data_IF_456701881117
#
_entry.id   IF_456701881117
#
_cell.length_a   1.000
_cell.length_b   1.000
_cell.length_c   1.000
_cell.angle_alpha   90.00
_cell.angle_beta   90.00
_cell.angle_gamma   90.00
#
_symmetry.space_group_name_H-M   'P 1'
#
loop_
_entity.id
_entity.type
_entity.pdbx_description
1 polymer ?
#
# COMPACT_ATOMS: atom_id res chain seq x y z
N UNK A 1 25.23 -10.81 5.27
CA UNK A 1 24.12 -9.93 5.32
C UNK A 1 22.79 -11.48 5.14
N UNK A 2 23.42 -12.56 4.87
CA UNK A 2 22.62 -13.59 4.45
C UNK A 2 22.47 -14.95 5.38
N UNK A 3 23.69 -14.45 6.61
CA UNK A 3 23.61 -15.24 7.46
C UNK A 3 22.51 -15.67 8.42
N UNK A 4 21.38 -15.38 8.06
CA UNK A 4 20.25 -15.50 9.00
C UNK A 4 18.96 -16.11 8.06
N UNK A 5 19.05 -16.32 6.89
CA UNK A 5 18.83 -16.66 6.09
C UNK A 5 17.83 -18.02 6.55
N UNK A 6 17.07 -18.74 6.34
CA UNK A 6 16.80 -20.09 7.08
C UNK A 6 16.57 -21.34 5.62
N UNK A 7 16.84 -20.60 4.88
CA UNK A 7 16.64 -21.49 3.53
C UNK A 7 18.27 -21.25 2.68
N UNK A 8 18.31 -22.44 1.76
CA UNK A 8 19.73 -22.06 1.03
C UNK A 8 19.33 -20.46 0.04
N UNK A 9 20.26 -20.09 -0.44
CA UNK A 9 19.80 -18.71 -0.92
C UNK A 9 19.05 -19.00 -2.73
N UNK A 10 19.41 -20.19 -3.34
CA UNK A 10 19.18 -20.76 -4.60
C UNK A 10 17.73 -20.90 -4.31
N UNK A 11 16.97 -20.90 -3.10
CA UNK A 11 15.58 -20.91 -2.83
C UNK A 11 15.05 -19.44 -2.74
N UNK A 12 15.83 -18.79 -2.74
CA UNK A 12 15.28 -17.23 -2.45
C UNK A 12 14.84 -16.14 -3.99
N UNK A 13 14.35 -15.73 -4.16
CA UNK A 13 13.38 -15.29 -5.57
C UNK A 13 13.74 -13.30 -5.71
N UNK A 14 13.25 -13.09 -4.24
CA UNK A 14 12.96 -11.65 -4.34
C UNK A 14 13.91 -11.57 -2.94
N UNK A 15 14.93 -10.31 -2.62
CA UNK A 15 15.27 -9.48 -1.83
C UNK A 15 14.65 -8.15 -0.99
N UNK A 16 14.48 -8.19 -0.23
CA UNK A 16 14.09 -7.18 0.58
C UNK A 16 14.99 -6.50 1.58
N UNK A 17 14.84 -4.79 2.00
CA UNK A 17 15.26 -4.42 2.80
C UNK A 17 14.53 -3.38 3.79
N UNK A 18 14.98 -3.33 5.19
CA UNK A 18 14.16 -1.73 5.69
C UNK A 18 15.13 -0.62 5.73
N UNK A 19 14.37 -0.02 5.93
CA UNK A 19 14.85 1.63 5.47
C UNK A 19 15.99 1.32 6.53
N UNK A 20 16.97 1.16 7.34
CA UNK A 20 17.82 1.41 7.83
C UNK A 20 18.01 2.56 8.46
N UNK A 21 17.10 3.36 8.92
CA UNK A 21 17.22 4.73 9.65
C UNK A 21 17.52 4.76 11.13
N UNK A 22 18.10 3.72 11.63
CA UNK A 22 19.12 3.43 12.87
C UNK A 22 20.12 2.85 12.40
N UNK A 23 20.64 2.65 11.64
CA UNK A 23 21.60 1.59 11.47
C UNK A 23 21.80 0.56 9.42
N UNK A 24 22.45 -0.14 9.70
CA UNK A 24 21.84 -0.80 8.54
C UNK A 24 20.99 -1.72 7.93
N UNK A 25 20.42 -1.38 7.34
CA UNK A 25 19.30 -2.23 7.23
C UNK A 25 19.18 -3.68 7.19
N UNK A 26 17.97 -4.39 7.67
CA UNK A 26 17.91 -5.75 7.89
C UNK A 26 17.51 -6.24 6.21
N UNK A 27 18.38 -7.62 5.81
CA UNK A 27 17.97 -7.90 4.40
C UNK A 27 16.91 -8.79 4.85
N UNK A 28 16.07 -9.07 4.32
CA UNK A 28 14.99 -10.11 4.17
C UNK A 28 15.57 -10.68 2.98
N UNK A 29 14.80 -12.36 3.01
CA UNK A 29 14.62 -12.87 1.69
C UNK A 29 13.79 -13.47 1.53
N UNK A 30 13.08 -13.49 0.31
CA UNK A 30 11.72 -14.27 0.25
C UNK A 30 12.08 -15.40 -0.67
N UNK A 31 11.05 -16.47 -0.35
CA UNK A 31 10.79 -17.58 -1.68
C UNK A 31 9.79 -17.21 -2.07
N UNK A 32 9.23 -18.07 -3.06
CA UNK A 32 8.23 -18.01 -4.02
C UNK A 32 6.47 -18.28 -3.04
N UNK A 33 6.78 -19.01 -2.31
CA UNK A 33 5.70 -19.53 -1.21
C UNK A 33 6.10 -17.97 -0.44
N UNK A 34 6.89 -17.74 -0.29
CA UNK A 34 6.57 -16.45 0.92
C UNK A 34 5.94 -15.04 -0.08
N UNK A 35 6.19 -15.56 -1.01
CA UNK A 35 5.70 -14.17 -2.01
C UNK A 35 4.05 -14.42 -2.34
N UNK A 36 3.90 -15.38 -2.35
CA UNK A 36 2.10 -15.85 -2.71
C UNK A 36 1.52 -15.62 -1.44
N UNK A 37 2.16 -16.09 -0.15
CA UNK A 37 1.59 -15.71 1.25
C UNK A 37 1.21 -14.16 1.73
N UNK A 38 2.52 -13.67 1.32
CA UNK A 38 2.06 -12.28 1.36
C UNK A 38 1.21 -11.51 0.63
N UNK A 39 1.53 -11.89 -0.50
CA UNK A 39 0.54 -11.57 -1.62
C UNK A 39 -0.95 -11.55 -0.98
N UNK A 40 -1.38 -13.21 -0.18
CA UNK A 40 -2.78 -13.57 -0.02
C UNK A 40 -2.87 -12.59 1.36
N UNK A 41 -1.93 -12.26 2.07
CA UNK A 41 -2.65 -11.04 3.44
C UNK A 41 -3.07 -9.86 3.13
N UNK A 42 -2.29 -9.35 2.11
CA UNK A 42 -2.79 -7.91 1.00
C UNK A 42 -3.78 -7.82 0.46
N UNK A 43 -4.43 -9.00 -0.16
CA UNK A 43 -5.37 -9.63 -0.48
C UNK A 43 -6.86 -9.30 0.15
N UNK A 44 -6.61 -9.79 1.49
CA UNK A 44 -7.76 -10.06 2.77
C UNK A 44 -7.55 -8.62 3.18
N UNK A 45 -6.85 -7.61 3.04
CA UNK A 45 -6.80 -6.03 3.76
C UNK A 45 -7.37 -5.76 2.50
N UNK A 46 -7.09 -5.56 1.07
CA UNK A 46 -7.89 -4.74 0.22
C UNK A 46 -9.37 -5.46 0.35
N UNK A 47 -9.66 -6.80 0.55
CA UNK A 47 -10.93 -7.04 0.39
C UNK A 47 -11.88 -7.11 1.99
N UNK A 48 -11.40 -6.36 2.54
CA UNK A 48 -11.79 -6.21 3.94
C UNK A 48 -12.10 -4.28 3.65
N UNK A 49 -11.08 -3.92 3.01
CA UNK A 49 -11.90 -2.13 2.80
C UNK A 49 -12.88 -2.20 1.62
N UNK A 50 -13.44 -3.45 1.05
CA UNK A 50 -14.27 -3.10 0.28
C UNK A 50 -13.47 -2.93 -1.67
N UNK A 51 -12.48 -3.36 -1.49
CA UNK A 51 -12.22 -3.66 -3.20
C UNK A 51 -12.12 -4.77 -3.70
N UNK A 52 -12.40 -4.92 -4.91
CA UNK A 52 -12.18 -6.18 -5.69
C UNK A 52 -11.75 -5.90 -6.47
N UNK A 53 -12.34 -7.13 -7.69
CA UNK A 53 -11.42 -7.08 -9.12
C UNK A 53 -11.89 -5.78 -9.98
N UNK A 54 -12.92 -5.44 -10.10
CA UNK A 54 -13.29 -3.80 -10.65
C UNK A 54 -12.52 -2.50 -10.71
N UNK A 55 -11.63 -3.03 -9.49
CA UNK A 55 -11.12 -1.56 -9.18
C UNK A 55 -9.08 -2.04 -9.41
N UNK A 56 -9.07 -0.22 -10.03
CA UNK A 56 -8.19 0.17 -9.76
C UNK A 56 -7.36 0.97 -9.29
N UNK A 57 -6.23 0.48 -8.61
CA UNK A 57 -5.41 0.83 -8.00
C UNK A 57 -4.57 1.71 -7.99
N UNK A 58 -3.80 2.41 -7.44
CA UNK A 58 -2.49 3.63 -7.73
C UNK A 58 -1.91 3.14 -6.88
N UNK A 59 -0.44 2.63 -7.04
CA UNK A 59 0.52 2.31 -6.26
C UNK A 59 1.65 3.43 -5.85
N UNK A 60 1.37 4.31 -4.89
CA UNK A 60 2.06 5.79 -4.59
C UNK A 60 2.83 5.41 -3.75
N UNK A 61 3.20 3.95 -3.19
CA UNK A 61 4.22 3.45 -2.34
C UNK A 61 5.95 3.70 -3.55
N UNK A 62 6.72 4.13 -2.96
CA UNK A 62 8.57 3.47 -3.69
C UNK A 62 8.35 1.77 -4.34
N UNK A 63 8.63 2.00 -5.19
CA UNK A 63 9.06 0.69 -5.83
C UNK A 63 10.89 0.36 -5.80
N UNK A 64 10.82 -0.37 -4.61
CA UNK A 64 12.41 -0.58 -4.38
C UNK A 64 12.67 -1.98 -3.57
N UNK A 65 13.80 -1.10 -2.69
CA UNK A 65 13.73 -2.21 -1.48
C UNK A 65 12.99 -2.49 -0.33
N UNK A 66 12.26 -1.49 -0.14
CA UNK A 66 11.05 -1.41 0.83
C UNK A 66 10.28 -2.22 0.30
N UNK A 67 9.08 -2.76 1.30
CA UNK A 67 8.33 -3.74 1.15
C UNK A 67 6.96 -3.39 0.30
N UNK A 68 6.59 -1.83 0.58
CA UNK A 68 5.46 -1.47 0.38
C UNK A 68 4.54 -1.36 -0.88
N UNK A 69 5.72 -1.02 -1.81
CA UNK A 69 5.28 -0.80 -3.29
C UNK A 69 5.01 -2.12 -4.30
N UNK A 70 5.88 -3.12 -3.87
CA UNK A 70 5.47 -4.55 -4.36
C UNK A 70 4.79 -5.23 -4.03
N UNK A 71 4.49 -5.30 -2.20
CA UNK A 71 3.05 -5.68 -1.38
C UNK A 71 2.20 -5.15 -1.71
N UNK A 72 1.43 -4.15 -1.98
CA UNK A 72 0.06 -3.45 -2.17
C UNK A 72 -0.19 -4.33 -4.16
N UNK A 73 1.27 -3.83 -4.98
CA UNK A 73 1.31 -4.32 -6.13
C UNK A 73 0.70 -5.87 -6.44
N UNK A 74 1.29 -7.14 -5.51
CA UNK A 74 0.91 -8.14 -5.68
C UNK A 74 -0.35 -8.31 -5.04
N UNK A 75 -0.37 -7.91 -4.48
CA UNK A 75 -2.49 -7.94 -3.21
C UNK A 75 -3.09 -7.39 -4.02
N UNK A 76 -2.81 -6.56 -5.00
CA UNK A 76 -4.12 -5.82 -6.00
C UNK A 76 -4.01 -6.92 -7.16
N UNK A 77 -3.21 -7.31 -7.55
CA UNK A 77 -3.01 -8.57 -8.71
C UNK A 77 -3.22 -9.70 -8.20
N UNK A 78 -3.67 -10.56 -7.33
CA UNK A 78 -3.85 -11.36 -6.58
C UNK A 78 -5.68 -11.20 -6.36
N UNK A 79 -5.94 -10.01 -6.36
CA UNK A 79 -7.31 -10.07 -6.21
C UNK A 79 -8.60 -9.90 -7.87
N UNK A 80 -7.44 -9.74 -8.65
CA UNK A 80 -7.72 -9.62 -9.94
C UNK A 80 -8.25 -8.01 -10.49
N UNK A 81 -7.48 -7.34 -9.59
CA UNK A 81 -7.81 -5.63 -9.94
C UNK A 81 -6.81 -5.07 -11.03
N UNK A 82 -6.58 -4.02 -11.68
CA UNK A 82 -5.93 -3.54 -12.36
C UNK A 82 -4.83 -2.59 -11.33
N UNK A 83 -3.75 -2.59 -11.30
CA UNK A 83 -2.68 -1.86 -11.23
C UNK A 83 -1.85 -1.13 -11.51
N UNK A 84 -1.72 0.50 -11.50
CA UNK A 84 -0.93 1.23 -12.02
C UNK A 84 0.08 1.64 -10.76
N UNK A 85 1.33 1.29 -11.55
CA UNK A 85 2.74 1.05 -10.52
C UNK A 85 3.86 2.46 -10.41
N UNK A 86 2.94 3.55 -10.02
CA UNK A 86 2.83 4.59 -9.97
C UNK A 86 4.72 4.92 -9.68
N UNK A 87 4.79 4.67 -8.26
CA UNK A 87 5.83 4.56 -7.35
C UNK A 87 5.64 5.96 -6.82
N UNK A 88 6.75 6.27 -5.86
CA UNK A 88 6.75 7.60 -5.08
C UNK A 88 7.24 9.20 -5.95
N UNK A 89 6.37 10.47 -5.76
CA UNK A 89 6.91 11.11 -5.90
C UNK A 89 6.25 11.63 -7.37
N UNK A 90 6.64 12.98 -8.31
CA UNK A 90 6.03 13.06 -9.34
C UNK A 90 4.36 13.72 -9.48
N UNK A 91 4.07 14.30 -8.29
CA UNK A 91 2.71 14.90 -7.95
C UNK A 91 1.72 14.78 -9.07
N UNK A 92 2.16 16.03 -9.62
CA UNK A 92 1.25 16.19 -10.63
C UNK A 92 0.96 14.98 -12.14
N UNK A 93 1.97 14.34 -12.09
CA UNK A 93 1.67 13.12 -13.10
C UNK A 93 0.47 12.04 -12.31
N UNK A 94 1.03 11.70 -11.21
CA UNK A 94 -0.27 11.13 -10.00
C UNK A 94 -0.98 11.51 -10.32
N UNK A 95 -1.76 12.69 -10.14
CA UNK A 95 -3.31 13.15 -10.86
C UNK A 95 -3.26 13.14 -11.89
N UNK A 96 -2.87 13.55 -12.84
CA UNK A 96 -3.06 12.89 -14.35
C UNK A 96 -3.56 11.83 -14.68
N UNK A 97 -2.93 10.66 -14.12
CA UNK A 97 -3.16 9.18 -14.32
C UNK A 97 -3.96 8.68 -13.27
N UNK A 98 -4.20 9.54 -12.11
CA UNK A 98 -5.45 9.21 -11.21
C UNK A 98 -6.79 9.47 -11.77
N UNK A 99 -6.39 10.42 -12.27
CA UNK A 99 -7.87 11.14 -13.16
C UNK A 99 -8.07 10.23 -14.76
N UNK A 100 -7.40 10.02 -15.39
CA UNK A 100 -7.05 10.00 -16.89
C UNK A 100 -7.73 8.43 -16.88
N UNK A 101 -6.94 7.43 -15.71
CA UNK A 101 -7.29 5.93 -15.80
C UNK A 101 -8.68 5.68 -14.88
N UNK A 102 -9.05 6.51 -13.79
CA UNK A 102 -10.36 6.65 -13.04
C UNK A 102 -9.49 5.69 -12.21
N UNK A 103 -8.66 5.82 -11.41
CA UNK A 103 -8.05 5.33 -10.05
C UNK A 103 -9.31 5.37 -9.02
N UNK A 104 -9.68 3.90 -8.42
CA UNK A 104 -10.74 3.81 -7.64
C UNK A 104 -9.90 3.27 -5.91
N UNK A 105 -8.49 3.19 -5.77
CA UNK A 105 -7.80 2.69 -4.76
C UNK A 105 -6.78 3.61 -4.99
N UNK A 106 -6.51 4.27 -3.78
CA UNK A 106 -5.50 4.75 -3.74
C UNK A 106 -3.95 4.32 -2.41
N UNK A 107 -3.37 3.96 -3.15
CA UNK A 107 -2.30 2.97 -1.91
C UNK A 107 -1.21 3.63 -1.64
N UNK A 108 -0.65 4.72 -0.78
CA UNK A 108 0.44 5.82 -0.23
C UNK A 108 0.65 5.75 1.29
N UNK A 109 1.28 6.92 1.81
CA UNK A 109 1.60 7.15 2.97
C UNK A 109 0.63 7.92 3.45
N UNK A 110 0.10 8.23 4.77
CA UNK A 110 -1.34 9.06 4.94
C UNK A 110 -0.77 10.64 4.53
N UNK A 111 0.43 10.86 5.13
CA UNK A 111 0.95 11.98 4.55
C UNK A 111 1.08 12.86 3.21
N UNK A 112 1.44 11.92 2.32
CA UNK A 112 1.09 11.74 0.65
C UNK A 112 -0.29 12.08 0.40
N UNK A 113 -1.07 11.42 1.03
CA UNK A 113 -2.22 11.50 0.61
C UNK A 113 -3.25 12.90 0.82
N UNK A 114 -2.82 13.46 2.42
CA UNK A 114 -2.77 15.01 2.78
C UNK A 114 -2.44 15.66 1.40
N UNK A 115 -1.11 15.87 1.09
CA UNK A 115 -0.28 16.42 0.40
C UNK A 115 -1.16 16.03 -1.70
N UNK A 116 -1.67 15.25 -1.58
CA UNK A 116 -2.23 14.64 -2.64
C UNK A 116 -3.25 15.30 -2.82
N UNK A 117 -4.36 15.65 -1.78
CA UNK A 117 -5.25 16.11 -1.94
C UNK A 117 -5.66 17.71 -1.93
N UNK A 118 -4.59 18.17 -1.51
CA UNK A 118 -4.12 19.48 -1.47
C UNK A 118 -4.27 19.97 -2.67
N UNK A 119 -2.78 19.25 -3.53
CA UNK A 119 -2.59 19.55 -4.38
C UNK A 119 -3.95 18.98 -5.67
N UNK A 120 -4.57 18.03 -5.83
CA UNK A 120 -5.62 17.48 -6.34
C UNK A 120 -6.46 18.65 -6.50
N UNK A 121 -6.70 19.63 -5.05
CA UNK A 121 -7.35 21.29 -5.05
C UNK A 121 -6.56 22.06 -6.04
N UNK A 122 -5.64 22.16 -6.33
CA UNK A 122 -4.89 23.13 -6.77
C UNK A 122 -4.50 23.01 -8.64
N UNK A 123 -4.91 21.69 -8.69
CA UNK A 123 -4.59 20.96 -10.04
C UNK A 123 -5.59 21.22 -11.60
N UNK A 124 -6.46 22.04 -11.26
CA UNK A 124 -7.62 22.20 -11.91
C UNK A 124 -8.49 21.48 -12.35
N UNK A 125 -8.33 19.99 -11.68
CA UNK A 125 -9.66 19.33 -12.23
C UNK A 125 -10.38 19.30 -11.18
N UNK A 126 -11.71 18.88 -11.45
CA UNK A 126 -12.95 19.29 -10.42
C UNK A 126 -12.63 17.74 -9.76
N UNK A 127 -13.13 17.95 -8.28
CA UNK A 127 -13.44 16.48 -7.51
C UNK A 127 -13.97 15.60 -7.91
N UNK A 128 -15.15 15.61 -8.46
CA UNK A 128 -16.41 15.12 -9.07
C UNK A 128 -15.84 13.86 -9.99
N UNK A 129 -14.28 14.29 -11.01
CA UNK A 129 -14.16 13.87 -11.89
C UNK A 129 -13.34 12.42 -11.41
N UNK A 130 -12.66 12.62 -10.34
CA UNK A 130 -12.16 11.44 -9.48
C UNK A 130 -13.22 10.20 -8.66
N UNK A 131 -12.64 8.90 -9.17
CA UNK A 131 -13.10 7.86 -8.97
C UNK A 131 -13.08 7.25 -7.41
N UNK A 132 -11.93 8.09 -7.02
CA UNK A 132 -11.35 7.70 -6.13
C UNK A 132 -12.48 7.31 -4.84
N UNK A 133 -12.45 5.76 -4.11
CA UNK A 133 -13.84 5.44 -2.83
C UNK A 133 -12.71 5.09 -1.84
N UNK A 134 -11.60 4.14 -1.75
CA UNK A 134 -10.91 3.58 -0.78
C UNK A 134 -9.33 4.38 -0.83
N UNK A 135 -8.96 4.29 0.21
CA UNK A 135 -7.49 4.41 0.58
C UNK A 135 -6.81 3.64 1.55
N UNK A 136 -5.18 2.43 1.14
CA UNK A 136 -4.63 2.16 1.97
C UNK A 136 -3.74 2.45 2.77
N UNK A 137 -3.41 2.66 4.00
CA UNK A 137 -2.51 3.70 3.96
C UNK A 137 -2.00 3.41 4.80
N UNK A 138 -0.44 3.65 5.25
CA UNK A 138 0.42 3.03 6.32
C UNK A 138 1.91 3.58 6.14
N UNK A 139 3.31 2.58 6.34
CA UNK A 139 4.08 3.25 6.83
C UNK A 139 4.99 4.23 7.82
N UNK A 140 3.59 4.69 8.35
CA UNK A 140 3.68 5.54 9.18
C UNK A 140 2.82 6.20 10.04
N UNK A 141 2.86 6.57 11.25
CA UNK A 141 1.80 6.23 12.20
C UNK A 141 1.30 7.82 11.94
N UNK A 142 -0.06 7.58 12.02
CA UNK A 142 -1.22 8.56 11.62
C UNK A 142 -2.15 8.43 12.87
N UNK A 143 -3.05 9.64 12.51
CA UNK A 143 -4.01 10.27 14.07
C UNK A 143 -5.15 10.12 13.17
N UNK A 144 -6.41 9.21 14.00
CA UNK A 144 -7.76 9.75 13.71
C UNK A 144 -7.90 11.31 13.13
N UNK A 145 -7.97 12.07 13.47
CA UNK A 145 -7.31 13.57 13.16
C UNK A 145 -7.31 13.59 11.48
N UNK A 146 -6.20 12.65 10.86
CA UNK A 146 -5.50 12.94 10.22
C UNK A 146 -6.46 12.04 9.34
N UNK A 147 -6.79 10.38 9.68
CA UNK A 147 -8.13 10.14 8.85
C UNK A 147 -9.12 11.04 8.38
N UNK A 148 -9.50 11.33 9.31
CA UNK A 148 -10.69 12.43 8.91
C UNK A 148 -10.66 13.61 8.22
N UNK A 149 -9.36 14.37 7.87
CA UNK A 149 -8.98 15.23 7.12
C UNK A 149 -8.71 14.25 5.39
N UNK A 150 -7.79 13.07 5.62
CA UNK A 150 -7.75 12.54 3.94
C UNK A 150 -9.77 12.00 3.70
N UNK A 151 -10.62 11.98 4.70
CA UNK A 151 -11.57 11.22 4.38
C UNK A 151 -12.09 12.14 3.66
N UNK A 152 -12.69 14.00 4.19
CA UNK A 152 -13.67 14.80 3.94
C UNK A 152 -12.26 15.33 2.49
N UNK A 153 -10.84 15.69 2.75
CA UNK A 153 -10.73 16.12 1.37
C UNK A 153 -10.97 14.93 0.17
N UNK A 154 -10.56 13.79 0.05
CA UNK A 154 -10.14 13.23 -0.83
C UNK A 154 -11.66 12.06 -0.90
N UNK A 155 -13.16 12.66 -0.03
CA UNK A 155 -14.16 11.88 -0.23
C UNK A 155 -14.07 9.92 -0.37
N UNK A 156 -13.34 9.23 0.36
CA UNK A 156 -12.92 8.06 0.38
C UNK A 156 -12.97 8.07 1.91
N UNK A 157 -12.97 6.49 1.92
CA UNK A 157 -12.63 5.71 3.13
C UNK A 157 -11.20 5.56 3.38
N UNK A 158 -10.59 5.59 4.48
CA UNK A 158 -9.29 5.78 4.55
C UNK A 158 -9.11 4.67 5.71
N UNK A 159 -8.18 3.39 5.51
CA UNK A 159 -8.02 2.49 6.25
C UNK A 159 -6.45 2.06 6.11
N UNK A 160 -6.12 1.85 7.66
CA UNK A 160 -4.43 1.40 8.03
C UNK A 160 -3.96 -0.26 7.87
N UNK A 161 -3.17 -0.03 7.30
CA UNK A 161 -2.19 -1.36 6.72
C UNK A 161 -1.31 -1.25 7.14
N UNK A 162 -0.66 -2.13 8.28
CA UNK A 162 0.49 -2.43 8.97
C UNK A 162 1.16 -3.87 8.58
N UNK A 163 2.34 -3.34 8.52
CA UNK A 163 3.74 -4.53 8.36
C UNK A 163 5.20 -3.64 8.72
N UNK A 164 6.37 -4.64 8.84
CA UNK A 164 7.20 -4.15 8.66
C UNK A 164 7.93 -5.43 7.17
N UNK A 165 9.32 -4.89 6.99
CA UNK A 165 9.77 -5.85 6.21
C UNK A 165 10.59 -6.84 6.91
N UNK A 166 10.46 -7.04 7.79
CA UNK A 166 11.06 -8.29 8.44
C UNK A 166 9.94 -9.38 9.03
N UNK A 167 8.56 -8.67 8.93
CA UNK A 167 7.29 -9.49 9.50
C UNK A 167 6.39 -9.86 7.94
N UNK A 168 6.98 -10.22 6.68
CA UNK A 168 6.40 -10.17 5.48
C UNK A 168 6.10 -9.23 4.80
N UNK A 169 6.06 -7.61 5.26
CA UNK A 169 5.73 -6.79 4.62
C UNK A 169 4.44 -6.03 5.16
N UNK A 170 3.61 -4.86 4.41
CA UNK A 170 2.72 -4.72 4.71
C UNK A 170 1.20 -5.84 4.35
N UNK A 171 0.27 -5.58 5.40
CA UNK A 171 -0.97 -6.44 5.26
C UNK A 171 -0.60 -7.64 6.24
N UNK A 172 0.19 -7.55 7.04
CA UNK A 172 0.17 -8.69 8.87
C UNK A 172 -0.56 -7.92 9.18
N UNK A 173 -0.62 -6.94 9.29
CA UNK A 173 -1.75 -5.84 10.03
C UNK A 173 -2.74 -5.26 9.03
N UNK A 174 -3.87 -5.20 9.57
CA UNK A 174 -5.16 -4.01 8.77
C UNK A 174 -6.50 -4.22 9.25
N UNK A 175 -7.12 -2.93 8.98
CA UNK A 175 -8.15 -2.72 9.57
C UNK A 175 -9.49 -2.94 8.69
N UNK A 176 -10.77 -2.78 9.03
CA UNK A 176 -12.40 -3.51 8.29
C UNK A 176 -12.80 -2.06 8.17
N UNK A 177 -14.14 -2.17 7.41
CA UNK A 177 -15.20 -1.04 7.53
C UNK A 177 -15.30 -0.75 8.96
N UNK A 178 -15.20 -1.53 9.95
CA UNK A 178 -15.57 -0.50 11.07
C UNK A 178 -14.47 0.12 11.57
N UNK A 179 -12.63 0.37 11.45
CA UNK A 179 -12.32 1.33 11.41
C UNK A 179 -11.42 1.48 12.75
N UNK A 180 -11.85 0.66 13.64
CA UNK A 180 -11.68 0.22 14.71
C UNK A 180 -10.99 -1.32 15.05
N UNK A 181 -9.63 -0.94 15.61
CA UNK A 181 -8.90 -1.90 15.73
C UNK A 181 -7.87 -2.82 14.72
N UNK A 182 -7.46 -3.70 15.01
CA UNK A 182 -6.55 -4.38 13.79
C UNK A 182 -6.57 -5.70 13.67
N UNK A 183 -7.13 -6.16 12.71
CA UNK A 183 -7.26 -7.76 12.34
C UNK A 183 -5.84 -8.24 12.13
N UNK A 184 -4.94 -9.05 12.16
CA UNK A 184 -3.79 -9.91 12.33
C UNK A 184 -4.23 -10.98 11.46
N UNK A 185 -3.10 -11.42 10.27
CA UNK A 185 -3.13 -12.41 9.47
C UNK A 185 -2.48 -13.72 10.43
N UNK A 186 -2.79 -14.38 10.86
CA UNK A 186 -2.51 -15.69 11.99
C UNK A 186 -1.82 -16.53 11.28
N UNK A 187 -1.81 -16.82 9.99
CA UNK A 187 -0.97 -17.33 8.91
C UNK A 187 0.19 -17.72 8.03
N UNK A 188 0.76 -15.78 8.37
CA UNK A 188 1.89 -15.81 8.13
C UNK A 188 3.20 -15.98 8.07
#
# INVERSE_FOLDING_TARGET
PFGLCAVPMSQIVRIHASSGTTGKPTVVGYTRKDLSSWAECISRAFTAYGAGRSDIFQVSYGYGLFTGGLGAHAGAENIGASVIPMSSGNTEKQITLMHDFGSTVLCCTPSYALYLADAIKDSGYPREEFQLKVGAFGAEPWTENMRHEIEDKLGIKAYDIYGLSEIAGPGVGYECECQHGTHLNEDH
#
